data_IF_137749956523
#
_entry.id   IF_137749956523
#
_cell.length_a   1.000
_cell.length_b   1.000
_cell.length_c   1.000
_cell.angle_alpha   90.00
_cell.angle_beta   90.00
_cell.angle_gamma   90.00
#
_symmetry.space_group_name_H-M   'P 1'
#
loop_
_entity.id
_entity.type
_entity.pdbx_description
1 polymer ?
#
# COMPACT_ATOMS: atom_id res chain seq x y z
N UNK A 1 39.74 -1.38 4.40
CA UNK A 1 38.54 -0.85 2.87
C UNK A 1 37.59 -2.37 3.78
N UNK A 2 36.45 -1.30 4.26
CA UNK A 2 35.43 -2.47 4.77
C UNK A 2 34.60 -3.24 4.13
N UNK A 3 34.58 -3.28 2.70
CA UNK A 3 33.50 -4.09 1.96
C UNK A 3 34.45 -4.66 0.77
N UNK A 4 35.66 -4.64 0.50
CA UNK A 4 36.39 -5.33 -0.26
C UNK A 4 36.91 -6.19 0.00
N UNK A 5 37.24 -6.67 1.11
CA UNK A 5 38.31 -7.86 2.02
C UNK A 5 36.60 -8.41 2.55
N UNK A 6 35.48 -8.34 2.13
CA UNK A 6 34.85 -8.97 3.14
C UNK A 6 34.34 -10.49 2.72
N UNK A 7 34.24 -11.56 3.66
CA UNK A 7 34.47 -12.99 3.62
C UNK A 7 33.01 -13.60 2.06
N UNK A 8 32.04 -12.47 1.89
CA UNK A 8 30.78 -12.25 1.24
C UNK A 8 31.14 -12.28 0.05
N UNK A 9 32.01 -11.29 -0.28
CA UNK A 9 32.42 -10.94 -1.64
C UNK A 9 33.48 -11.63 -2.25
N UNK A 10 34.29 -12.22 -1.71
CA UNK A 10 35.20 -13.44 -1.91
C UNK A 10 34.91 -14.74 -2.35
N UNK A 11 33.66 -14.81 -1.75
CA UNK A 11 32.61 -16.01 -2.40
C UNK A 11 31.76 -16.12 -3.55
N UNK A 12 31.47 -14.52 -3.30
CA UNK A 12 30.77 -14.46 -4.79
C UNK A 12 31.44 -13.87 -5.78
N UNK A 13 32.84 -13.44 -5.91
CA UNK A 13 33.99 -13.64 -6.71
C UNK A 13 34.15 -14.97 -7.21
N UNK A 14 34.72 -16.22 -5.82
CA UNK A 14 34.99 -17.70 -6.79
C UNK A 14 33.52 -18.27 -7.21
N UNK A 15 32.29 -17.80 -6.55
CA UNK A 15 31.45 -18.48 -7.86
C UNK A 15 30.77 -17.76 -9.23
N UNK A 16 31.73 -16.76 -9.54
CA UNK A 16 31.52 -15.88 -10.72
C UNK A 16 31.11 -14.59 -11.07
N UNK A 17 30.39 -14.42 -9.58
CA UNK A 17 29.31 -13.37 -9.33
C UNK A 17 30.62 -11.87 -9.09
N UNK A 18 29.65 -10.66 -9.43
CA UNK A 18 30.29 -9.61 -9.47
C UNK A 18 30.18 -9.05 -7.89
N UNK A 19 31.67 -8.33 -7.10
CA UNK A 19 31.66 -8.13 -5.87
C UNK A 19 30.32 -6.85 -5.77
N UNK A 20 30.12 -6.74 -4.15
CA UNK A 20 29.08 -5.75 -3.93
C UNK A 20 30.28 -4.71 -2.83
N UNK A 21 31.31 -4.05 -3.56
CA UNK A 21 32.17 -3.59 -3.10
C UNK A 21 31.62 -2.00 -2.98
N UNK A 22 31.32 -1.26 -2.86
CA UNK A 22 30.94 0.46 -3.45
C UNK A 22 29.49 0.81 -2.51
N UNK A 23 29.32 1.62 -1.68
CA UNK A 23 27.84 2.40 -1.72
C UNK A 23 27.48 3.27 -2.32
N UNK A 24 26.37 3.67 -3.17
CA UNK A 24 25.50 4.36 -3.77
C UNK A 24 24.80 5.19 -2.47
N UNK A 25 25.25 5.98 -1.91
CA UNK A 25 24.60 6.78 -0.94
C UNK A 25 23.70 7.97 -1.93
N UNK A 26 22.39 8.21 -1.84
CA UNK A 26 21.29 9.25 -2.21
C UNK A 26 20.19 9.46 -1.44
N UNK A 27 19.43 10.44 -1.39
CA UNK A 27 18.32 10.84 -1.08
C UNK A 27 18.76 11.07 1.06
N UNK A 28 19.68 12.07 1.00
CA UNK A 28 19.81 12.50 2.14
C UNK A 28 19.44 13.76 2.24
N UNK A 29 18.76 13.78 3.52
CA UNK A 29 18.32 15.07 3.89
C UNK A 29 17.53 15.01 5.52
N UNK A 30 17.41 16.56 5.94
CA UNK A 30 16.75 16.26 7.41
C UNK A 30 15.57 15.55 7.77
N UNK A 31 15.57 14.82 9.00
CA UNK A 31 14.13 14.53 8.88
C UNK A 31 13.15 15.80 9.28
N UNK A 32 12.13 15.75 8.64
CA UNK A 32 11.33 16.59 8.28
C UNK A 32 10.16 16.73 9.97
N UNK A 33 9.71 17.87 10.49
CA UNK A 33 8.58 17.70 11.42
C UNK A 33 7.64 16.74 10.79
N UNK A 34 6.82 15.79 11.16
CA UNK A 34 5.89 15.32 10.51
C UNK A 34 4.22 15.89 11.80
N UNK A 35 3.66 16.10 10.80
CA UNK A 35 2.25 16.38 11.83
C UNK A 35 1.60 15.64 12.55
N UNK A 36 1.32 15.91 13.73
CA UNK A 36 0.31 15.47 14.75
C UNK A 36 -0.42 13.98 13.34
N UNK A 37 -0.34 12.96 14.44
CA UNK A 37 -0.62 11.85 13.61
C UNK A 37 -2.35 11.66 13.23
N UNK A 38 -2.94 11.17 12.29
CA UNK A 38 -4.48 11.03 11.85
C UNK A 38 -4.48 9.64 11.88
N UNK A 39 -3.69 8.79 12.01
CA UNK A 39 -4.21 7.25 12.17
C UNK A 39 -3.55 6.45 13.47
N UNK A 40 -4.38 5.70 13.72
CA UNK A 40 -4.01 5.33 14.74
C UNK A 40 -2.68 4.04 14.93
N UNK A 41 -2.89 3.33 13.80
CA UNK A 41 -1.37 2.43 13.22
C UNK A 41 -1.35 3.09 11.64
N UNK A 42 -0.20 2.11 10.88
CA UNK A 42 -0.05 2.10 9.45
C UNK A 42 0.32 0.84 9.67
N UNK A 43 -0.14 -0.17 8.92
CA UNK A 43 0.29 -1.26 8.38
C UNK A 43 1.04 -1.68 7.41
N UNK A 44 1.87 -2.00 7.04
CA UNK A 44 2.55 -1.99 5.63
C UNK A 44 3.76 -3.21 5.81
N UNK A 45 4.08 -3.64 4.39
CA UNK A 45 5.31 -4.11 4.08
C UNK A 45 5.90 -3.07 3.59
N UNK A 46 5.82 -2.00 3.19
CA UNK A 46 6.71 -1.17 2.77
C UNK A 46 7.59 -0.24 3.49
N UNK A 47 8.97 0.09 3.36
CA UNK A 47 9.94 0.57 4.27
C UNK A 47 9.65 1.75 4.47
N UNK A 48 9.55 2.63 3.15
CA UNK A 48 9.02 4.24 3.38
C UNK A 48 7.99 4.49 3.92
N UNK A 49 6.62 3.58 3.90
CA UNK A 49 5.63 3.86 5.02
C UNK A 49 6.16 3.76 6.38
N UNK A 50 6.33 2.44 6.68
CA UNK A 50 7.18 2.04 8.13
C UNK A 50 8.04 3.18 8.48
N UNK A 51 8.95 3.42 7.69
CA UNK A 51 9.73 4.38 8.39
C UNK A 51 9.04 5.56 8.53
N UNK A 52 8.03 6.62 7.50
CA UNK A 52 7.49 7.35 8.09
C UNK A 52 6.20 7.51 9.31
N UNK A 53 5.48 5.97 9.63
CA UNK A 53 5.17 6.08 10.65
C UNK A 53 5.80 6.13 12.27
N UNK A 54 7.05 5.87 12.03
CA UNK A 54 7.97 5.31 13.01
C UNK A 54 8.53 6.61 13.17
N UNK A 55 8.84 7.91 12.28
CA UNK A 55 8.89 9.48 12.55
C UNK A 55 7.76 9.93 13.03
N UNK A 56 7.04 9.55 12.52
CA UNK A 56 5.83 10.22 13.02
C UNK A 56 5.21 9.78 14.64
N UNK A 57 5.65 9.02 15.02
CA UNK A 57 5.45 8.30 16.40
C UNK A 57 4.38 7.42 16.20
N UNK A 58 3.57 6.66 15.29
CA UNK A 58 2.90 6.29 14.82
C UNK A 58 3.29 4.29 15.05
N UNK A 59 2.53 3.31 15.70
CA UNK A 59 2.66 2.56 15.36
C UNK A 59 2.34 1.00 13.93
N UNK A 60 3.81 1.11 13.53
CA UNK A 60 3.81 0.11 12.20
C UNK A 60 3.77 -1.40 12.53
N UNK A 61 2.60 -1.80 12.70
CA UNK A 61 2.74 -3.19 12.61
C UNK A 61 2.70 -3.67 11.36
N UNK A 62 3.54 -4.95 10.62
CA UNK A 62 3.32 -5.97 9.85
C UNK A 62 1.79 -5.40 8.84
N UNK A 63 1.75 -5.85 7.54
CA UNK A 63 0.71 -5.57 6.73
C UNK A 63 -0.07 -6.86 6.83
N UNK A 64 -1.33 -6.80 7.69
CA UNK A 64 -2.52 -7.94 7.93
C UNK A 64 -2.47 -8.97 6.61
N UNK A 65 -2.34 -10.00 6.11
CA UNK A 65 -2.34 -10.69 5.43
C UNK A 65 -4.12 -10.94 4.35
N UNK A 66 -5.27 -10.02 5.63
CA UNK A 66 -6.63 -10.38 4.73
C UNK A 66 -7.18 -8.88 5.83
N UNK A 67 -8.50 -8.61 5.18
CA UNK A 67 -9.29 -7.66 6.27
C UNK A 67 -9.53 -8.23 7.13
N UNK A 68 -10.02 -9.56 7.13
CA UNK A 68 -10.54 -10.46 8.15
C UNK A 68 -9.29 -10.75 9.82
N UNK A 69 -8.07 -10.72 9.11
CA UNK A 69 -7.11 -10.38 10.41
C UNK A 69 -7.05 -9.49 11.05
N UNK A 70 -7.24 -8.29 10.07
CA UNK A 70 -7.36 -6.74 10.64
C UNK A 70 -8.07 -6.61 11.79
N UNK A 71 -9.52 -6.97 11.05
CA UNK A 71 -10.74 -6.61 11.70
C UNK A 71 -10.98 -7.81 13.27
N UNK A 72 -9.87 -8.44 13.12
CA UNK A 72 -9.64 -9.21 14.52
C UNK A 72 -8.89 -8.79 15.67
N UNK A 73 -7.80 -7.97 15.08
CA UNK A 73 -7.02 -7.58 15.76
C UNK A 73 -7.35 -5.94 16.04
N UNK A 74 -8.06 -5.53 15.56
CA UNK A 74 -8.52 -3.95 15.75
C UNK A 74 -9.07 -3.82 16.85
N UNK A 75 -8.99 -2.81 17.78
CA UNK A 75 -9.86 -1.90 18.74
C UNK A 75 -10.96 -1.01 17.90
N UNK A 76 -12.16 -0.78 19.46
CA UNK A 76 -12.84 -0.13 18.90
C UNK A 76 -12.89 1.42 18.88
N UNK A 77 -13.04 2.32 17.24
CA UNK A 77 -12.39 3.08 17.36
C UNK A 77 -11.24 3.27 16.61
N UNK A 78 -10.84 2.18 16.34
CA UNK A 78 -9.27 2.32 15.45
C UNK A 78 -9.81 3.10 13.72
N UNK A 79 -8.29 3.49 13.55
CA UNK A 79 -8.35 4.07 12.27
C UNK A 79 -6.90 3.79 11.31
N UNK A 80 -6.73 2.81 11.19
CA UNK A 80 -5.72 2.28 10.78
C UNK A 80 -5.70 2.66 8.94
N UNK A 81 -3.99 2.95 8.96
CA UNK A 81 -3.84 3.29 7.47
C UNK A 81 -2.93 2.28 7.08
N UNK A 82 -3.92 1.22 6.54
CA UNK A 82 -3.69 -0.02 5.20
C UNK A 82 -2.91 0.53 4.17
N UNK A 83 -1.47 -0.22 3.75
CA UNK A 83 -0.81 0.39 2.34
C UNK A 83 -0.70 -0.72 2.11
N UNK A 84 -1.42 -1.28 0.78
CA UNK A 84 -1.48 -2.19 -0.25
C UNK A 84 -0.61 -2.29 -1.52
N UNK A 85 0.77 -2.12 -1.51
CA UNK A 85 1.55 -2.32 -3.02
C UNK A 85 1.80 -3.48 -3.43
N UNK A 86 0.88 -4.44 -3.29
CA UNK A 86 1.28 -5.77 -3.73
C UNK A 86 1.69 -6.05 -5.38
N UNK A 87 0.24 -4.71 -6.46
CA UNK A 87 -0.03 -4.60 -7.52
C UNK A 87 1.30 -3.99 -8.29
N UNK A 88 1.84 -3.25 -7.45
CA UNK A 88 3.32 -2.23 -7.88
C UNK A 88 4.54 -3.36 -8.52
N UNK A 89 5.35 -4.23 -7.83
CA UNK A 89 6.14 -5.10 -8.45
C UNK A 89 5.76 -5.85 -10.10
N UNK A 90 4.53 -6.58 -10.24
CA UNK A 90 4.39 -6.93 -11.47
C UNK A 90 3.74 -5.81 -12.41
N UNK A 91 3.88 -4.22 -11.97
CA UNK A 91 3.49 -3.10 -12.98
C UNK A 91 4.85 -3.10 -13.56
N UNK A 92 5.77 -2.96 -12.47
CA UNK A 92 7.44 -2.63 -13.02
C UNK A 92 7.58 -3.52 -13.67
N UNK A 93 7.58 -4.50 -13.71
CA UNK A 93 8.00 -5.91 -14.30
C UNK A 93 7.36 -6.11 -15.45
N UNK A 94 6.37 -5.55 -16.18
CA UNK A 94 5.38 -5.68 -16.86
C UNK A 94 4.57 -7.29 -17.02
N UNK A 95 4.46 -7.61 -15.92
CA UNK A 95 3.83 -9.34 -15.72
C UNK A 95 2.82 -9.42 -15.50
N UNK A 96 2.06 -9.12 -16.49
CA UNK A 96 0.51 -9.25 -16.48
C UNK A 96 -0.02 -10.45 -15.85
N UNK A 97 0.78 -11.73 -16.07
CA UNK A 97 0.15 -13.14 -15.29
C UNK A 97 0.05 -12.90 -13.94
N UNK A 98 0.92 -12.58 -12.97
CA UNK A 98 1.33 -11.91 -11.86
C UNK A 98 0.65 -10.42 -11.21
N UNK A 99 0.34 -10.06 -12.05
CA UNK A 99 -0.35 -9.42 -12.33
C UNK A 99 -2.04 -9.85 -11.68
N UNK A 100 -2.36 -10.04 -12.52
CA UNK A 100 -4.03 -10.79 -12.50
C UNK A 100 -4.08 -12.11 -11.41
N UNK A 101 -3.24 -12.62 -11.14
CA UNK A 101 -3.24 -13.16 -9.78
C UNK A 101 -3.30 -12.38 -8.48
N UNK A 102 -2.59 -11.23 -8.39
CA UNK A 102 -1.98 -10.28 -7.58
C UNK A 102 -3.79 -9.73 -6.92
N UNK A 103 -4.26 -9.11 -8.29
CA UNK A 103 -5.01 -8.73 -8.48
C UNK A 103 -6.32 -9.45 -8.18
N UNK A 104 -6.68 -11.05 -8.27
CA UNK A 104 -7.58 -11.54 -7.54
C UNK A 104 -7.20 -12.42 -6.42
N UNK A 105 -5.91 -12.33 -5.65
CA UNK A 105 -5.84 -12.47 -4.40
C UNK A 105 -6.33 -11.18 -3.59
N UNK A 106 -6.12 -9.80 -4.29
CA UNK A 106 -6.34 -8.65 -2.97
C UNK A 106 -8.04 -8.85 -3.54
N UNK A 107 -9.02 -8.68 -5.13
CA UNK A 107 -10.36 -8.84 -5.00
C UNK A 107 -10.85 -9.69 -3.56
N UNK A 108 -9.88 -11.22 -3.50
CA UNK A 108 -10.63 -12.19 -2.36
C UNK A 108 -10.43 -11.93 -1.36
N UNK A 109 -9.39 -11.59 -0.75
CA UNK A 109 -9.16 -11.26 1.12
C UNK A 109 -9.47 -9.79 1.18
N UNK A 110 -9.76 -9.23 0.67
CA UNK A 110 -9.74 -7.33 0.83
C UNK A 110 -11.32 -6.87 0.29
N UNK A 111 -11.34 -6.76 -0.62
CA UNK A 111 -12.75 -6.29 -1.57
C UNK A 111 -13.61 -6.92 -1.15
N UNK A 112 -13.75 -8.10 -1.30
CA UNK A 112 -14.98 -9.46 -1.11
C UNK A 112 -15.35 -9.15 -0.12
N UNK A 113 -14.66 -9.29 1.30
CA UNK A 113 -15.16 -9.13 2.38
C UNK A 113 -15.24 -7.46 3.16
N UNK A 114 -14.74 -6.73 2.20
CA UNK A 114 -15.38 -5.31 2.99
C UNK A 114 -16.75 -5.20 2.73
N UNK A 115 -17.60 -6.01 1.50
CA UNK A 115 -18.72 -5.45 1.24
C UNK A 115 -19.82 -6.02 2.61
N UNK A 116 -19.52 -7.03 2.81
CA UNK A 116 -19.73 -7.91 4.05
C UNK A 116 -19.51 -6.62 5.90
N UNK A 117 -18.67 -6.45 5.89
CA UNK A 117 -17.54 -5.70 6.99
C UNK A 117 -18.55 -4.14 7.24
N UNK A 118 -18.90 -3.39 5.73
CA UNK A 118 -19.33 -1.99 5.90
C UNK A 118 -20.46 -2.16 6.60
N UNK A 119 -20.41 -1.55 7.40
CA UNK A 119 -21.63 -0.45 8.21
C UNK A 119 -22.12 -2.13 9.59
N UNK A 120 -20.97 -2.63 9.35
CA UNK A 120 -20.73 -3.05 10.72
C UNK A 120 -19.97 -3.14 11.50
N UNK A 121 -18.67 -3.68 11.24
CA UNK A 121 -17.40 -3.42 11.91
C UNK A 121 -16.44 -2.18 11.19
N UNK A 122 -16.76 -1.92 10.69
CA UNK A 122 -16.58 -0.84 9.30
C UNK A 122 -17.09 0.26 9.14
N UNK A 123 -17.41 1.36 10.27
CA UNK A 123 -18.07 2.79 9.44
C UNK A 123 -17.85 3.41 8.80
N UNK A 124 -16.54 3.92 8.49
CA UNK A 124 -16.31 4.35 7.33
C UNK A 124 -14.51 4.01 6.50
N UNK A 125 -14.81 4.29 5.54
CA UNK A 125 -13.49 3.32 4.66
C UNK A 125 -13.10 4.27 3.51
N UNK A 126 -12.15 5.10 3.17
CA UNK A 126 -11.59 5.76 2.52
C UNK A 126 -10.37 4.82 1.51
N UNK A 127 -10.78 4.46 0.57
CA UNK A 127 -9.85 3.74 -0.55
C UNK A 127 -9.05 5.01 -1.63
N UNK A 128 -7.70 4.98 -1.39
CA UNK A 128 -6.84 5.89 -2.47
C UNK A 128 -6.39 4.94 -3.04
N UNK A 129 -6.48 5.34 -4.63
CA UNK A 129 -5.67 4.41 -5.49
C UNK A 129 -4.65 5.84 -6.36
N UNK A 130 -3.58 5.65 -6.17
CA UNK A 130 -2.18 6.62 -7.02
C UNK A 130 -2.27 5.63 -8.09
N UNK A 131 -2.70 6.64 -9.21
CA UNK A 131 -2.28 6.12 -10.53
C UNK A 131 -1.50 7.27 -11.19
N UNK A 132 -0.39 6.81 -12.24
CA UNK A 132 0.06 7.89 -13.51
C UNK A 132 -0.70 8.98 -13.79
N UNK A 133 -1.51 8.85 -13.92
CA UNK A 133 -2.87 10.30 -14.54
C UNK A 133 -3.00 10.58 -13.28
N UNK A 134 -3.06 10.71 -11.88
CA UNK A 134 -3.62 10.57 -10.76
C UNK A 134 -4.35 10.31 -9.46
N UNK A 135 -4.93 11.07 -8.83
CA UNK A 135 -5.19 9.72 -7.65
C UNK A 135 -6.90 9.54 -7.46
N UNK A 136 -7.41 8.81 -7.50
CA UNK A 136 -8.61 8.09 -7.29
C UNK A 136 -8.55 8.02 -5.71
N UNK A 137 -10.27 8.44 -5.14
CA UNK A 137 -10.47 8.41 -3.91
C UNK A 137 -12.06 8.37 -4.05
N UNK A 138 -12.12 7.05 -3.14
CA UNK A 138 -13.55 6.66 -3.07
C UNK A 138 -13.60 6.58 -0.98
N UNK A 139 -14.99 7.34 -0.81
CA UNK A 139 -15.22 7.42 1.02
C UNK A 139 -16.54 6.79 0.67
N UNK A 140 -16.62 5.49 1.58
CA UNK A 140 -17.98 4.67 1.70
C UNK A 140 -18.16 4.91 3.44
N UNK A 141 -19.42 5.19 4.05
CA UNK A 141 -19.93 4.90 5.06
C UNK A 141 -20.95 3.72 5.00
N UNK A 142 -21.12 3.45 6.43
CA UNK A 142 -21.82 2.22 6.76
C UNK A 142 -23.47 2.43 6.35
N UNK A 143 -24.22 3.55 5.91
CA UNK A 143 -25.19 4.17 5.62
C UNK A 143 -25.05 4.10 4.24
N UNK A 144 -24.16 3.87 3.43
CA UNK A 144 -24.39 4.21 1.91
C UNK A 144 -24.99 2.77 1.29
N UNK A 145 -24.70 1.54 2.16
CA UNK A 145 -25.31 0.67 1.49
C UNK A 145 -26.72 0.68 1.12
N UNK A 146 -27.10 1.45 1.46
CA UNK A 146 -28.59 2.03 1.00
C UNK A 146 -28.50 2.78 -0.31
N UNK A 147 -27.52 3.28 -0.79
CA UNK A 147 -27.49 3.77 -1.79
C UNK A 147 -27.42 3.18 -3.14
N UNK A 148 -28.02 2.18 -3.47
CA UNK A 148 -28.66 1.29 -4.48
C UNK A 148 -28.99 2.04 -5.78
N UNK A 149 -29.40 3.31 -5.57
CA UNK A 149 -29.59 3.81 -6.79
C UNK A 149 -28.43 4.94 -7.20
N UNK A 150 -27.15 4.94 -6.95
CA UNK A 150 -26.11 5.01 -7.62
C UNK A 150 -25.54 3.93 -8.40
N UNK A 151 -25.65 4.15 -9.51
CA UNK A 151 -24.99 3.38 -11.08
C UNK A 151 -23.47 3.71 -10.63
N UNK A 152 -23.31 2.50 -11.01
CA UNK A 152 -21.60 2.12 -11.35
C UNK A 152 -21.11 2.99 -12.48
N UNK A 153 -20.02 3.77 -12.41
CA UNK A 153 -19.04 4.52 -13.45
C UNK A 153 -18.43 3.23 -14.15
N UNK A 154 -18.78 3.37 -15.72
CA UNK A 154 -17.38 2.64 -16.29
C UNK A 154 -16.22 3.07 -16.38
N UNK A 155 -15.25 1.80 -15.91
CA UNK A 155 -13.77 1.98 -15.54
C UNK A 155 -13.38 2.95 -16.44
N UNK A 156 -13.94 2.98 -18.13
CA UNK A 156 -13.24 3.19 -19.02
C UNK A 156 -13.43 4.79 -19.11
N UNK A 157 -14.51 5.56 -18.57
CA UNK A 157 -14.85 6.54 -18.36
C UNK A 157 -14.26 7.22 -17.14
N UNK A 158 -13.76 6.81 -16.10
CA UNK A 158 -12.93 7.29 -15.04
C UNK A 158 -11.33 6.91 -15.15
N UNK A 159 -10.79 6.77 -15.92
CA UNK A 159 -9.88 5.94 -16.40
C UNK A 159 -9.75 7.55 -17.62
N UNK A 160 -10.56 7.66 -18.46
CA UNK A 160 -10.47 9.05 -19.19
C UNK A 160 -10.36 9.93 -18.62
N UNK A 161 -11.27 10.46 -17.91
CA UNK A 161 -11.72 11.60 -16.51
C UNK A 161 -10.01 11.84 -15.82
N UNK A 162 -9.46 10.85 -15.68
CA UNK A 162 -8.01 10.96 -15.05
C UNK A 162 -7.02 11.44 -15.27
N UNK A 163 -6.62 11.41 -17.13
CA UNK A 163 -6.19 11.37 -18.10
C UNK A 163 -6.36 12.61 -18.55
N UNK A 164 -7.45 13.22 -18.66
CA UNK A 164 -7.84 14.54 -18.83
C UNK A 164 -8.02 15.96 -17.85
N UNK A 165 -7.53 15.38 -16.67
CA UNK A 165 -7.06 15.99 -15.24
C UNK A 165 -8.27 16.76 -14.76
N UNK A 166 -9.38 16.22 -15.36
CA UNK A 166 -10.82 16.76 -15.13
C UNK A 166 -10.78 16.30 -13.22
N UNK A 167 -11.00 17.25 -12.38
CA UNK A 167 -11.39 16.34 -11.27
C UNK A 167 -13.02 16.59 -10.89
N UNK A 168 -13.48 15.59 -10.50
CA UNK A 168 -14.88 15.04 -10.18
C UNK A 168 -15.00 15.69 -8.41
#
# INVERSE_FOLDING_TARGET
MFLHGHPVNARRQAEGKPAVNSLWLWGGGPLAEVPAPQFSAVCSDNPLATGLALAAGIEAPPCPASLGTLLADSAPNDTPLILLDTLLPPVLYENSDDWRAAFAALERDWFVPLRAALGGKIESLTIVAPTIYGQLTWTLHGKDRWKFWRKSRPLQAMAKELAEGTPS
#
